data_IF_722133621640
#
_entry.id   IF_722133621640
#
_cell.length_a   1.000
_cell.length_b   1.000
_cell.length_c   1.000
_cell.angle_alpha   90.00
_cell.angle_beta   90.00
_cell.angle_gamma   90.00
#
_symmetry.space_group_name_H-M   'P 1'
#
loop_
_entity.id
_entity.type
_entity.pdbx_description
1 polymer ?
#
# COMPACT_ATOMS: atom_id res chain seq x y z
N UNK A 1 -4.73 -9.96 34.56
CA UNK A 1 -4.54 -8.53 33.33
C UNK A 1 -6.07 -8.97 32.67
N UNK A 2 -7.22 -7.93 33.17
CA UNK A 2 -8.49 -8.26 32.31
C UNK A 2 -8.01 -6.82 31.14
N UNK A 3 -7.75 -8.18 30.11
CA UNK A 3 -7.81 -7.04 28.73
C UNK A 3 -9.94 -6.99 28.42
N UNK A 4 -10.10 -5.97 28.50
CA UNK A 4 -11.69 -5.46 28.06
C UNK A 4 -12.24 -6.23 27.27
N UNK A 5 -13.59 -6.63 27.02
CA UNK A 5 -14.09 -7.34 25.89
C UNK A 5 -14.18 -5.71 25.02
N UNK A 6 -13.83 -4.89 24.87
CA UNK A 6 -13.47 -4.02 24.27
C UNK A 6 -12.31 -3.88 23.57
N UNK A 7 -11.04 -4.75 24.10
CA UNK A 7 -10.02 -4.46 22.99
C UNK A 7 -10.06 -6.00 21.79
N UNK A 8 -11.04 -6.78 22.08
CA UNK A 8 -11.61 -8.12 21.21
C UNK A 8 -11.69 -7.78 20.26
N UNK A 9 -12.83 -6.81 19.93
CA UNK A 9 -13.68 -6.51 19.26
C UNK A 9 -12.79 -5.21 18.20
N UNK A 10 -12.04 -4.43 19.07
CA UNK A 10 -11.36 -3.73 18.16
C UNK A 10 -10.23 -4.01 17.15
N UNK A 11 -9.45 -5.18 16.96
CA UNK A 11 -8.99 -5.37 16.15
C UNK A 11 -10.15 -5.98 14.57
N UNK A 12 -10.67 -7.11 14.94
CA UNK A 12 -11.95 -7.35 13.75
C UNK A 12 -12.49 -6.03 13.15
N UNK A 13 -13.32 -4.66 14.18
CA UNK A 13 -14.10 -3.94 13.65
C UNK A 13 -12.75 -2.87 12.84
N UNK A 14 -11.69 -2.89 13.48
CA UNK A 14 -10.85 -1.59 12.32
C UNK A 14 -10.60 -2.73 11.01
N UNK A 15 -10.55 -3.90 10.88
CA UNK A 15 -10.59 -4.70 9.85
C UNK A 15 -11.52 -4.31 8.58
N UNK A 16 -12.80 -4.40 9.39
CA UNK A 16 -13.70 -4.35 8.87
C UNK A 16 -13.78 -3.11 8.38
N UNK A 17 -14.11 -1.69 9.29
CA UNK A 17 -13.59 -0.80 8.50
C UNK A 17 -12.49 -0.53 6.97
N UNK A 18 -11.42 -0.95 7.45
CA UNK A 18 -10.51 -0.66 6.71
C UNK A 18 -10.83 -1.41 5.39
N UNK A 19 -11.18 -2.63 5.39
CA UNK A 19 -11.84 -3.32 4.00
C UNK A 19 -13.09 -2.50 3.40
N UNK A 20 -14.32 -1.96 3.94
CA UNK A 20 -15.12 -0.98 3.55
C UNK A 20 -14.64 0.26 3.16
N UNK A 21 -13.56 0.90 3.50
CA UNK A 21 -12.93 2.16 3.36
C UNK A 21 -11.96 2.08 2.11
N UNK A 22 -11.60 0.64 1.42
CA UNK A 22 -10.82 0.50 0.64
C UNK A 22 -11.70 -0.17 -0.50
N UNK A 23 -13.04 -0.90 0.00
CA UNK A 23 -14.09 -0.81 -1.56
C UNK A 23 -14.72 0.21 -1.24
N UNK A 24 -15.00 1.15 -1.09
CA UNK A 24 -15.43 2.44 -1.14
C UNK A 24 -14.24 3.38 -2.24
N UNK A 25 -12.95 3.83 -1.73
CA UNK A 25 -11.94 4.31 -2.79
C UNK A 25 -12.26 3.15 -4.18
N UNK A 26 -11.96 2.27 -4.11
CA UNK A 26 -11.67 1.46 -5.58
C UNK A 26 -13.02 1.81 -6.67
N UNK A 27 -14.10 1.91 -5.84
CA UNK A 27 -15.48 1.98 -6.98
C UNK A 27 -15.64 3.72 -6.92
N UNK A 28 -14.76 4.57 -6.24
CA UNK A 28 -14.95 6.16 -6.39
C UNK A 28 -14.11 6.30 -7.29
N UNK A 29 -12.87 5.60 -7.60
CA UNK A 29 -11.46 6.07 -8.39
C UNK A 29 -11.64 5.20 -9.87
N UNK A 30 -12.49 4.66 -9.51
CA UNK A 30 -12.89 3.57 -10.76
C UNK A 30 -14.10 4.48 -11.84
N UNK A 31 -14.46 5.37 -11.32
CA UNK A 31 -15.27 6.04 -12.12
C UNK A 31 -14.85 7.66 -12.16
N UNK A 32 -13.49 7.83 -11.37
CA UNK A 32 -13.12 9.15 -11.85
C UNK A 32 -12.39 9.30 -12.66
N UNK A 33 -11.69 7.85 -12.68
CA UNK A 33 -10.86 7.82 -13.88
C UNK A 33 -11.38 7.86 -15.37
N UNK A 34 -13.26 7.93 -15.28
CA UNK A 34 -13.78 7.48 -16.99
C UNK A 34 -13.44 9.19 -17.00
N UNK A 35 -13.63 9.71 -16.81
CA UNK A 35 -13.27 12.02 -16.42
C UNK A 35 -12.27 11.98 -16.67
N UNK A 36 -11.51 11.48 -15.90
CA UNK A 36 -10.22 12.10 -15.95
C UNK A 36 -8.90 10.72 -16.01
N UNK A 37 -7.62 11.84 -16.51
CA UNK A 37 -6.43 11.44 -16.70
C UNK A 37 -6.20 10.40 -15.21
N UNK A 38 -6.28 9.12 -15.23
CA UNK A 38 -5.31 8.49 -13.89
C UNK A 38 -3.62 9.12 -13.99
N UNK A 39 -2.78 9.40 -14.81
CA UNK A 39 -1.42 9.45 -14.41
C UNK A 39 -1.95 11.04 -13.95
N UNK A 40 -2.29 11.81 -14.29
CA UNK A 40 -2.16 13.16 -13.14
C UNK A 40 -2.87 13.11 -11.80
N UNK A 41 -3.69 12.36 -11.61
CA UNK A 41 -4.35 11.65 -10.33
C UNK A 41 -3.74 11.29 -9.44
N UNK A 42 -2.82 10.33 -9.94
CA UNK A 42 -1.81 9.45 -9.39
C UNK A 42 -0.14 10.50 -9.13
N UNK A 43 0.48 11.12 -9.88
CA UNK A 43 1.36 12.24 -9.89
C UNK A 43 0.66 13.37 -8.78
N UNK A 44 -0.08 13.48 -9.01
CA UNK A 44 -1.04 14.31 -8.00
C UNK A 44 -1.15 13.73 -6.36
N UNK A 45 -1.09 12.98 -6.18
CA UNK A 45 -1.61 12.40 -4.95
C UNK A 45 -0.26 12.06 -4.41
N UNK A 46 0.77 11.25 -5.37
CA UNK A 46 1.74 10.72 -4.44
C UNK A 46 2.52 12.04 -4.67
N UNK A 47 2.88 13.29 -5.05
CA UNK A 47 3.52 14.37 -5.19
C UNK A 47 2.89 15.12 -3.77
N UNK A 48 1.78 15.27 -3.36
CA UNK A 48 1.18 15.59 -2.09
C UNK A 48 1.59 14.80 -0.46
N UNK A 49 1.53 13.68 -1.00
CA UNK A 49 2.24 12.43 0.29
C UNK A 49 3.28 12.75 0.07
N UNK A 50 3.97 12.94 -0.91
CA UNK A 50 5.58 12.81 -0.47
C UNK A 50 5.96 14.05 0.45
N UNK A 51 5.42 15.38 -0.28
CA UNK A 51 5.80 16.42 0.46
C UNK A 51 5.13 15.96 2.02
N UNK A 52 4.18 16.01 2.26
CA UNK A 52 3.83 15.85 3.32
C UNK A 52 4.76 14.94 4.39
N UNK A 53 4.96 13.85 4.02
CA UNK A 53 5.88 12.90 4.65
C UNK A 53 7.39 13.59 4.76
N UNK A 54 7.95 14.14 3.45
CA UNK A 54 9.06 14.54 3.45
C UNK A 54 8.95 15.61 4.94
N UNK A 55 8.02 16.82 4.77
CA UNK A 55 7.43 17.87 5.72
C UNK A 55 8.00 17.69 7.17
N UNK A 56 7.08 16.07 7.36
CA UNK A 56 6.46 15.58 8.78
C UNK A 56 8.08 14.86 9.14
N UNK A 57 9.00 14.17 8.56
CA UNK A 57 9.95 13.56 9.12
C UNK A 57 10.90 14.33 9.04
N UNK A 58 11.03 15.88 8.36
CA UNK A 58 12.10 16.92 8.53
C UNK A 58 12.15 17.60 9.79
N UNK A 59 10.86 17.56 10.28
CA UNK A 59 10.23 18.38 11.84
C UNK A 59 10.44 17.06 12.70
N UNK A 60 10.11 16.20 12.53
CA UNK A 60 10.24 14.82 13.53
C UNK A 60 11.28 14.33 14.15
N UNK A 61 12.14 13.69 12.47
CA UNK A 61 13.51 13.25 13.08
C UNK A 61 14.94 13.50 11.65
N UNK A 62 15.08 14.15 12.31
CA UNK A 62 16.12 14.68 11.01
C UNK A 62 17.42 14.13 10.98
N UNK A 63 17.55 13.03 12.17
CA UNK A 63 18.50 11.98 11.98
C UNK A 63 18.23 11.08 11.34
N UNK A 64 17.02 10.63 11.63
CA UNK A 64 16.45 9.56 10.42
C UNK A 64 16.58 9.80 9.24
N UNK A 65 16.23 11.58 8.80
CA UNK A 65 16.76 11.95 7.12
C UNK A 65 17.54 11.50 6.85
N UNK A 66 19.08 11.83 7.54
CA UNK A 66 20.52 11.48 6.94
C UNK A 66 20.58 10.16 6.92
N UNK A 67 19.80 9.17 7.53
CA UNK A 67 20.54 7.61 7.64
C UNK A 67 20.03 7.02 6.36
N UNK A 68 18.50 7.61 5.85
CA UNK A 68 18.33 7.37 4.84
C UNK A 68 18.62 7.48 3.65
N UNK A 69 20.18 8.37 3.61
CA UNK A 69 20.77 8.96 2.79
C UNK A 69 21.72 7.59 2.32
N UNK A 70 22.21 6.89 3.56
CA UNK A 70 23.15 5.95 3.44
C UNK A 70 22.49 4.59 2.52
N UNK A 71 21.48 4.54 2.81
CA UNK A 71 20.52 3.53 1.95
C UNK A 71 19.75 3.84 0.56
N UNK A 72 19.95 4.76 0.06
CA UNK A 72 19.50 5.24 -0.86
C UNK A 72 18.82 4.49 -2.46
N UNK A 73 19.45 3.58 -2.38
CA UNK A 73 19.26 2.49 -3.45
C UNK A 73 18.11 1.47 -3.00
N UNK A 74 18.34 1.34 -2.00
CA UNK A 74 17.04 0.19 -1.39
C UNK A 74 15.86 1.00 -1.28
N UNK A 75 15.89 2.51 -0.90
CA UNK A 75 14.94 3.80 -1.09
C UNK A 75 14.50 3.89 -2.90
N UNK A 76 14.97 3.79 -3.53
CA UNK A 76 14.69 4.14 -4.74
C UNK A 76 14.12 2.50 -5.16
N UNK A 77 14.87 1.63 -5.20
CA UNK A 77 14.31 0.41 -5.77
C UNK A 77 12.87 0.00 -4.96
N UNK A 78 12.35 0.31 -3.56
CA UNK A 78 11.18 0.21 -2.64
C UNK A 78 10.58 1.34 -3.49
N UNK A 79 10.67 2.64 -3.79
CA UNK A 79 9.79 3.49 -4.43
C UNK A 79 9.28 3.59 -5.43
N UNK A 80 10.33 3.04 -6.85
CA UNK A 80 10.39 2.10 -8.15
C UNK A 80 8.83 1.60 -8.51
N UNK A 81 9.33 0.02 -7.33
CA UNK A 81 8.37 -1.30 -7.21
C UNK A 81 7.02 -0.57 -6.62
N UNK A 82 6.53 0.38 -5.98
CA UNK A 82 5.81 0.43 -5.37
C UNK A 82 4.98 1.61 -6.45
N UNK A 83 5.35 2.32 -7.27
CA UNK A 83 4.89 3.60 -8.27
C UNK A 83 4.64 2.15 -9.30
N UNK A 84 5.19 1.35 -9.59
CA UNK A 84 4.90 0.42 -10.72
C UNK A 84 3.52 -0.10 -10.18
N UNK A 85 3.56 -0.90 -8.81
CA UNK A 85 2.58 -1.66 -8.65
C UNK A 85 1.15 -0.58 -7.94
N UNK A 86 1.31 0.58 -7.72
CA UNK A 86 0.39 1.30 -8.04
C UNK A 86 -0.24 2.07 -9.46
N UNK A 87 0.88 2.18 -10.04
CA UNK A 87 -0.18 2.64 -11.28
C UNK A 87 -0.45 1.54 -12.57
N UNK A 88 0.06 -0.13 -12.04
CA UNK A 88 -0.79 -0.78 -12.86
C UNK A 88 -2.17 -1.53 -12.15
N UNK A 89 -2.03 -1.11 -10.73
CA UNK A 89 -3.63 -0.71 -10.29
C UNK A 89 -4.59 -0.39 -10.71
N UNK A 90 -4.28 0.95 -10.59
CA UNK A 90 -4.87 2.61 -10.81
C UNK A 90 -5.20 2.02 -12.64
N UNK A 91 -4.57 1.63 -13.47
CA UNK A 91 -4.36 1.13 -14.94
C UNK A 91 -5.48 0.17 -15.02
N UNK A 92 -5.66 -1.03 -14.21
CA UNK A 92 -6.20 -2.14 -14.31
C UNK A 92 -7.82 -1.69 -13.94
N UNK A 93 -8.14 -0.92 -12.97
CA UNK A 93 -9.18 -0.19 -12.56
C UNK A 93 -9.31 1.02 -13.93
N UNK A 94 -9.00 0.98 -14.62
CA UNK A 94 -9.50 1.92 -15.93
C UNK A 94 -10.00 0.76 -16.84
N UNK A 95 -10.07 -0.39 -17.04
CA UNK A 95 -10.26 -1.39 -17.92
C UNK A 95 -11.02 -2.66 -17.22
N UNK A 96 -10.72 -2.84 -16.08
CA UNK A 96 -11.72 -3.99 -15.18
C UNK A 96 -12.80 -3.16 -14.10
N UNK A 97 -13.66 -4.44 -13.48
CA UNK A 97 -14.51 -4.05 -12.36
C UNK A 97 -13.50 -4.04 -11.04
N UNK A 98 -13.75 -3.47 -10.34
CA UNK A 98 -13.03 -3.00 -9.05
C UNK A 98 -12.96 -4.28 -8.29
N UNK A 99 -13.95 -4.93 -8.10
CA UNK A 99 -14.22 -6.32 -7.31
C UNK A 99 -13.03 -7.29 -7.94
N UNK A 100 -12.90 -7.39 -9.53
CA UNK A 100 -11.59 -8.28 -9.94
C UNK A 100 -10.43 -7.90 -9.58
N UNK A 101 -9.92 -6.36 -9.70
CA UNK A 101 -8.64 -5.97 -9.70
C UNK A 101 -8.73 -5.80 -8.03
N UNK A 102 -9.34 -5.86 -7.27
CA UNK A 102 -9.22 -5.86 -5.81
C UNK A 102 -8.84 -7.38 -5.71
N UNK A 103 -9.86 -8.54 -5.55
CA UNK A 103 -9.37 -9.93 -5.94
C UNK A 103 -8.03 -10.21 -6.52
N UNK A 104 -7.43 -9.78 -7.61
CA UNK A 104 -6.26 -9.93 -7.49
C UNK A 104 -5.14 -10.07 -7.40
N UNK A 105 -5.05 -8.40 -7.05
CA UNK A 105 -4.10 -7.52 -6.20
C UNK A 105 -4.22 -8.34 -4.97
N UNK A 106 -5.07 -8.36 -4.37
CA UNK A 106 -5.29 -8.82 -3.01
C UNK A 106 -4.56 -10.42 -2.84
N UNK A 107 -4.78 -10.94 -3.62
CA UNK A 107 -4.01 -12.78 -4.04
C UNK A 107 -2.92 -12.44 -4.28
N UNK A 108 -2.09 -11.30 -4.95
CA UNK A 108 -0.69 -11.34 -5.50
C UNK A 108 0.50 -12.02 -4.16
N UNK A 109 0.48 -11.34 -2.78
CA UNK A 109 0.59 -11.40 -1.51
C UNK A 109 0.92 -12.93 -1.34
N UNK A 110 -0.09 -13.03 -0.78
CA UNK A 110 -0.33 -15.09 -0.52
C UNK A 110 -0.02 -16.14 -1.73
N UNK A 111 -0.25 -16.06 -2.65
CA UNK A 111 0.69 -16.35 -4.10
C UNK A 111 2.10 -16.45 -4.13
N UNK A 112 2.81 -15.06 -3.83
CA UNK A 112 3.79 -15.16 -3.78
C UNK A 112 5.31 -15.91 -2.67
N UNK A 113 4.19 -15.75 -1.81
CA UNK A 113 4.80 -16.54 -0.36
C UNK A 113 4.60 -17.81 -0.38
N UNK A 114 3.62 -18.53 -1.43
CA UNK A 114 3.71 -19.88 -1.66
C UNK A 114 4.60 -19.91 -3.10
N UNK A 115 4.73 -19.20 -3.74
CA UNK A 115 5.48 -19.38 -4.74
C UNK A 115 6.93 -19.56 -4.13
N UNK A 116 7.33 -18.62 -3.17
CA UNK A 116 8.66 -18.49 -2.42
C UNK A 116 9.23 -19.36 -1.73
N UNK A 117 7.95 -20.22 -1.05
CA UNK A 117 7.55 -21.33 0.06
C UNK A 117 7.92 -22.56 -1.32
N UNK A 118 7.53 -22.77 -1.90
CA UNK A 118 7.84 -23.96 -2.64
C UNK A 118 9.04 -23.78 -4.08
N UNK A 119 9.54 -22.75 -3.75
CA UNK A 119 11.06 -22.62 -4.24
C UNK A 119 12.59 -22.97 -3.52
N UNK A 120 11.92 -23.35 -1.91
CA UNK A 120 12.53 -23.45 -0.87
C UNK A 120 13.39 -22.16 -0.64
N UNK A 121 12.90 -20.64 -1.08
CA UNK A 121 13.81 -19.77 -0.47
C UNK A 121 13.36 -19.32 0.97
N UNK A 122 14.19 -18.98 1.64
CA UNK A 122 14.34 -18.23 2.75
C UNK A 122 13.10 -17.32 2.95
N UNK A 123 11.81 -17.45 3.52
CA UNK A 123 10.78 -16.63 4.23
C UNK A 123 11.59 -16.24 5.47
N UNK A 124 11.99 -14.96 5.29
CA UNK A 124 12.25 -14.27 6.86
C UNK A 124 11.76 -14.72 7.32
N UNK A 125 12.19 -15.36 8.95
CA UNK A 125 11.71 -15.40 10.36
C UNK A 125 10.74 -14.79 11.10
N UNK A 126 10.23 -14.26 11.43
CA UNK A 126 9.68 -12.40 12.11
C UNK A 126 10.87 -13.40 13.37
N UNK A 127 11.97 -12.29 13.34
CA UNK A 127 12.32 -11.97 14.77
C UNK A 127 11.84 -11.88 15.67
N UNK A 128 11.85 -12.68 16.90
CA UNK A 128 11.53 -12.89 18.14
C UNK A 128 11.68 -11.82 18.97
#
# INVERSE_FOLDING_TARGET
MKYSMLSRFLGPGLVVLFAISQAFRDVYFADLFQGIDFFAVILMAFSVSALLFCAVTLIRDRAGFARLRGEWRALVWMNVTTALAWCSYFFSLTHLQPSIVNTLHSGVGPLTVLILSALGLPIAKPSR
#
